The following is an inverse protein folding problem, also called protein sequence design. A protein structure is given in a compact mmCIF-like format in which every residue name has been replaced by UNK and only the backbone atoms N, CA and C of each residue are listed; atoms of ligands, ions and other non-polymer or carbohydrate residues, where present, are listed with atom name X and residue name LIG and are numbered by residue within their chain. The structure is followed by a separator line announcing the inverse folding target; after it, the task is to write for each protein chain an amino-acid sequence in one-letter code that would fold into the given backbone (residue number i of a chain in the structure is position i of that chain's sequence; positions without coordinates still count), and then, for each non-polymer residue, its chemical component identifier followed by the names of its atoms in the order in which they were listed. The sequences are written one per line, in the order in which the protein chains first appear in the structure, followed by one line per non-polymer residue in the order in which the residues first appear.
data_IF_855592385517
#
_entry.id   IF_855592385517
#
_cell.length_a   1.000
_cell.length_b   1.000
_cell.length_c   1.000
_cell.angle_alpha   90.00
_cell.angle_beta   90.00
_cell.angle_gamma   90.00
#
_symmetry.space_group_name_H-M   'P 1'
#
loop_
_entity.id
_entity.type
_entity.pdbx_description
1 polymer ?
#
# COMPACT_ATOMS: atom_id res chain seq x y z
N UNK A 1 19.33 -14.11 -4.53
CA UNK A 1 19.51 -12.62 -4.09
C UNK A 1 19.35 -11.75 -2.95
N UNK A 2 19.09 -12.32 -2.01
CA UNK A 2 19.91 -11.86 -0.21
C UNK A 2 21.01 -11.45 -0.20
N UNK A 3 21.53 -12.30 -0.63
CA UNK A 3 23.40 -11.99 -0.60
C UNK A 3 23.78 -11.04 -1.65
N UNK A 4 23.21 -10.78 -2.54
CA UNK A 4 23.08 -9.76 -3.74
C UNK A 4 23.04 -8.39 -3.36
N UNK A 5 21.46 -8.96 -2.54
CA UNK A 5 21.63 -7.45 -1.66
C UNK A 5 22.26 -6.67 -0.74
N UNK A 6 22.21 -7.50 0.33
CA UNK A 6 23.59 -6.84 0.97
C UNK A 6 24.42 -6.70 0.53
N UNK A 7 25.43 -7.64 -0.13
CA UNK A 7 26.48 -6.85 -1.25
C UNK A 7 26.67 -5.31 -1.53
N UNK A 8 25.67 -5.27 -2.47
CA UNK A 8 25.03 -4.02 -2.96
C UNK A 8 24.50 -3.00 -1.62
N UNK A 9 24.44 -3.40 -0.82
CA UNK A 9 24.10 -2.08 0.50
C UNK A 9 22.62 -1.82 0.36
N UNK A 10 22.02 -2.81 -0.57
CA UNK A 10 20.18 -2.70 -0.83
C UNK A 10 19.87 -3.13 0.96
N UNK A 11 18.18 -2.22 1.30
CA UNK A 11 17.45 -3.14 2.60
C UNK A 11 16.78 -3.46 1.81
N UNK A 12 16.17 -4.97 2.29
CA UNK A 12 15.27 -5.48 2.30
C UNK A 12 14.74 -6.17 3.32
N UNK A 13 12.99 -6.60 3.35
CA UNK A 13 12.53 -7.11 4.48
C UNK A 13 11.34 -8.06 3.43
N UNK A 14 11.69 -9.19 3.04
CA UNK A 14 11.14 -10.45 2.98
C UNK A 14 10.38 -11.63 3.85
N UNK A 15 9.16 -12.00 3.05
CA UNK A 15 8.03 -12.77 4.56
C UNK A 15 9.17 -14.74 4.16
N UNK A 16 9.18 -15.02 5.10
CA UNK A 16 9.71 -16.34 4.86
C UNK A 16 8.05 -17.25 4.99
N UNK A 17 8.09 -18.27 3.95
CA UNK A 17 6.55 -19.44 4.12
C UNK A 17 6.88 -20.36 4.83
N UNK A 18 8.28 -20.63 5.32
CA UNK A 18 8.31 -21.64 5.56
C UNK A 18 9.08 -21.53 7.19
N UNK A 19 9.02 -22.10 8.08
CA UNK A 19 9.93 -22.41 9.50
C UNK A 19 11.15 -23.23 8.92
N UNK A 20 12.29 -21.98 8.81
CA UNK A 20 13.60 -22.94 8.43
C UNK A 20 14.63 -23.10 9.83
N UNK A 21 15.50 -24.15 9.34
CA UNK A 21 16.00 -24.49 10.50
C UNK A 21 17.35 -23.27 10.32
N UNK A 22 18.10 -23.78 11.99
CA UNK A 22 19.11 -23.21 11.91
C UNK A 22 20.23 -23.35 11.84
N UNK A 23 21.53 -22.91 11.59
CA UNK A 23 22.68 -23.69 11.28
C UNK A 23 23.27 -23.57 12.49
N UNK A 24 23.51 -25.23 12.65
CA UNK A 24 23.57 -25.61 13.98
C UNK A 24 24.90 -26.68 13.80
N UNK A 25 25.68 -26.68 14.90
CA UNK A 25 26.73 -27.74 14.91
C UNK A 25 25.91 -29.29 14.74
N UNK A 26 27.00 -30.17 14.14
CA UNK A 26 26.20 -31.42 14.22
C UNK A 26 26.44 -31.97 15.61
N UNK A 27 26.32 -31.79 16.79
CA UNK A 27 26.38 -31.93 18.28
C UNK A 27 24.85 -31.11 18.77
N UNK A 28 24.39 -30.70 18.12
CA UNK A 28 23.28 -29.50 18.41
C UNK A 28 21.92 -30.13 18.07
N UNK A 29 20.89 -30.17 18.77
CA UNK A 29 19.50 -30.62 17.90
C UNK A 29 19.20 -29.11 17.18
N UNK A 30 18.73 -29.11 15.95
CA UNK A 30 18.71 -28.83 14.72
C UNK A 30 16.95 -27.76 15.54
N UNK A 31 17.65 -26.56 15.86
CA UNK A 31 16.66 -25.50 16.92
C UNK A 31 15.93 -24.83 15.32
N UNK A 32 14.58 -24.90 15.02
CA UNK A 32 14.16 -23.91 14.13
C UNK A 32 13.79 -22.44 14.71
N UNK A 33 13.25 -21.76 13.27
CA UNK A 33 13.78 -20.21 13.89
C UNK A 33 12.85 -19.67 14.20
N UNK A 34 11.66 -20.54 14.57
CA UNK A 34 10.47 -19.68 15.33
C UNK A 34 10.86 -20.56 17.14
N UNK A 35 11.24 -21.77 17.31
CA UNK A 35 11.89 -22.15 18.61
C UNK A 35 13.26 -20.85 18.85
N UNK A 36 13.77 -20.40 18.41
CA UNK A 36 14.48 -19.34 19.15
C UNK A 36 13.58 -18.32 19.18
N UNK A 37 13.35 -17.96 18.26
CA UNK A 37 11.94 -16.23 18.92
C UNK A 37 11.03 -16.47 19.50
N UNK A 38 10.87 -17.90 20.25
CA UNK A 38 9.98 -18.21 20.90
C UNK A 38 10.22 -17.69 22.39
N UNK A 39 11.68 -17.90 22.59
CA UNK A 39 12.07 -17.15 23.92
C UNK A 39 12.86 -16.02 23.82
N UNK A 40 12.65 -15.14 22.74
CA UNK A 40 13.09 -13.94 22.49
C UNK A 40 12.30 -13.07 23.31
N UNK A 41 12.26 -12.13 24.15
CA UNK A 41 11.56 -11.22 24.47
C UNK A 41 10.62 -10.32 23.59
N UNK A 42 9.49 -10.08 23.46
CA UNK A 42 8.35 -9.14 23.41
C UNK A 42 9.12 -7.64 22.97
N UNK A 43 9.31 -7.40 21.77
CA UNK A 43 9.98 -6.20 21.58
C UNK A 43 8.85 -5.35 21.45
N UNK A 44 7.56 -5.40 20.66
CA UNK A 44 6.47 -4.25 20.45
C UNK A 44 5.19 -5.31 20.53
N UNK A 45 4.36 -4.39 20.28
CA UNK A 45 2.73 -5.31 20.12
C UNK A 45 2.03 -3.90 19.41
N UNK A 46 1.30 -4.20 18.37
CA UNK A 46 0.53 -3.69 17.64
C UNK A 46 -0.62 -3.56 17.66
N UNK A 47 -1.69 -2.90 17.10
CA UNK A 47 -2.77 -3.05 16.70
C UNK A 47 -3.01 -3.07 15.15
N UNK A 48 -3.83 -4.04 14.26
CA UNK A 48 -4.02 -3.75 12.96
C UNK A 48 -5.61 -4.29 13.02
N UNK A 49 -5.93 -3.45 12.03
CA UNK A 49 -7.72 -3.54 11.78
C UNK A 49 -7.51 -3.72 10.42
N UNK A 50 -8.07 -5.51 10.64
CA UNK A 50 -8.11 -5.91 9.46
C UNK A 50 -9.38 -5.70 8.23
N UNK A 51 -9.95 -5.37 7.02
CA UNK A 51 -10.59 -5.35 6.53
C UNK A 51 -11.65 -6.64 5.89
N UNK A 52 -13.26 -6.23 6.23
CA UNK A 52 -14.14 -7.53 5.61
C UNK A 52 -13.58 -7.53 4.43
N UNK A 53 -13.98 -9.10 3.93
CA UNK A 53 -13.98 -9.45 2.62
C UNK A 53 -13.96 -10.85 2.32
N UNK A 54 -14.44 -11.39 1.55
CA UNK A 54 -14.23 -13.45 1.16
C UNK A 54 -14.76 -14.28 2.33
N UNK A 55 -15.56 -13.81 3.03
CA UNK A 55 -16.25 -14.48 4.26
C UNK A 55 -15.92 -14.32 5.10
N UNK A 56 -14.89 -13.39 5.59
CA UNK A 56 -14.72 -12.60 6.41
C UNK A 56 -15.00 -11.21 7.21
N UNK A 57 -15.42 -11.11 8.41
CA UNK A 57 -15.97 -10.01 8.93
C UNK A 57 -14.40 -8.58 9.58
N UNK A 58 -14.91 -7.81 9.31
CA UNK A 58 -14.00 -6.63 9.80
C UNK A 58 -13.40 -6.89 11.16
N UNK A 59 -12.57 -6.82 11.53
CA UNK A 59 -12.29 -7.23 12.63
C UNK A 59 -10.74 -6.36 13.17
N UNK A 60 -10.49 -6.43 14.85
CA UNK A 60 -8.74 -5.69 15.31
C UNK A 60 -7.70 -6.33 15.55
N UNK A 61 -6.81 -6.49 14.89
CA UNK A 61 -6.27 -7.58 15.62
C UNK A 61 -5.01 -7.44 16.33
N UNK A 62 -4.74 -7.76 17.23
CA UNK A 62 -3.59 -7.50 18.34
C UNK A 62 -2.20 -8.14 18.09
N UNK A 63 -1.29 -7.75 17.65
CA UNK A 63 -0.11 -8.73 17.19
C UNK A 63 1.31 -8.48 18.42
N UNK A 64 1.77 -9.41 18.54
CA UNK A 64 3.08 -8.94 18.85
C UNK A 64 4.29 -9.54 18.59
N UNK A 65 5.16 -8.74 18.16
CA UNK A 65 6.67 -8.70 17.49
C UNK A 65 7.68 -9.57 18.64
N UNK A 66 8.54 -10.21 17.84
CA UNK A 66 9.45 -10.70 18.41
C UNK A 66 10.50 -10.46 17.68
N UNK A 67 12.08 -10.53 17.88
CA UNK A 67 13.40 -10.60 16.95
C UNK A 67 14.40 -11.10 17.73
N UNK A 68 15.45 -11.44 16.52
CA UNK A 68 16.58 -12.22 17.23
C UNK A 68 17.27 -12.71 15.55
N UNK A 69 18.99 -11.91 16.12
CA UNK A 69 19.79 -12.31 14.87
C UNK A 69 20.00 -13.89 14.36
N UNK A 70 20.00 -14.54 13.48
CA UNK A 70 19.80 -15.65 12.93
C UNK A 70 20.83 -15.66 11.84
N UNK A 71 21.39 -16.61 11.44
CA UNK A 71 22.59 -17.40 9.96
C UNK A 71 21.33 -18.19 9.59
N UNK A 72 21.59 -17.69 8.38
CA UNK A 72 20.98 -18.91 7.46
C UNK A 72 21.89 -19.20 6.45
N UNK A 73 21.65 -20.69 6.22
CA UNK A 73 22.43 -21.17 5.09
C UNK A 73 21.59 -21.15 3.80
N UNK A 74 21.70 -20.26 2.88
CA UNK A 74 21.63 -20.27 1.31
C UNK A 74 22.34 -20.35 0.73
N UNK A 75 21.75 -21.49 -0.48
CA UNK A 75 22.40 -22.20 -1.43
C UNK A 75 22.44 -21.28 -2.63
N UNK A 76 23.46 -21.02 -3.05
CA UNK A 76 23.57 -20.21 -4.41
C UNK A 76 22.97 -21.39 -5.51
N UNK A 77 22.02 -20.46 -6.01
CA UNK A 77 21.67 -20.56 -7.28
C UNK A 77 22.83 -21.13 -8.49
N UNK A 78 23.57 -20.43 -8.84
CA UNK A 78 24.26 -20.68 -9.55
C UNK A 78 25.67 -22.16 -8.96
N UNK A 79 26.60 -21.33 -8.13
CA UNK A 79 27.57 -22.11 -7.67
C UNK A 79 26.76 -23.47 -7.39
N UNK A 80 25.70 -23.41 -6.40
CA UNK A 80 25.12 -25.02 -5.49
C UNK A 80 25.88 -24.66 -4.40
N UNK A 81 26.84 -23.86 -3.80
CA UNK A 81 27.78 -23.61 -2.75
C UNK A 81 26.38 -23.23 -1.68
N UNK A 82 26.49 -23.48 -0.67
CA UNK A 82 25.75 -22.93 0.71
C UNK A 82 26.98 -22.13 1.57
N UNK A 83 26.06 -20.39 1.38
CA UNK A 83 26.76 -19.69 2.22
C UNK A 83 25.87 -19.19 3.02
N UNK A 84 26.81 -18.80 4.33
CA UNK A 84 25.91 -18.18 5.25
C UNK A 84 25.68 -16.69 5.32
N UNK A 85 24.77 -16.48 5.77
CA UNK A 85 24.14 -14.82 5.49
C UNK A 85 23.02 -14.50 6.91
N UNK A 86 24.03 -13.51 7.53
CA UNK A 86 23.35 -13.05 8.73
C UNK A 86 21.54 -12.01 8.91
N UNK A 87 20.89 -12.37 9.69
CA UNK A 87 19.48 -11.71 9.27
C UNK A 87 18.63 -11.31 10.62
N UNK A 88 18.64 -10.85 10.79
CA UNK A 88 17.10 -10.40 11.63
C UNK A 88 15.71 -11.29 11.10
N UNK A 89 15.82 -12.12 12.24
CA UNK A 89 14.34 -12.90 11.68
C UNK A 89 12.95 -11.79 12.82
N UNK A 90 11.78 -11.77 12.23
CA UNK A 90 11.01 -10.83 13.04
C UNK A 90 10.04 -11.97 12.92
N UNK A 91 8.96 -12.24 14.16
CA UNK A 91 8.38 -12.94 14.48
C UNK A 91 7.23 -12.32 14.66
N UNK A 92 6.30 -12.10 13.96
CA UNK A 92 4.72 -11.08 14.23
C UNK A 92 3.56 -12.19 14.29
N UNK A 93 3.03 -12.14 15.63
CA UNK A 93 2.15 -12.72 15.52
C UNK A 93 0.97 -12.39 16.56
N UNK A 94 -0.60 -12.66 15.88
CA UNK A 94 -1.66 -12.47 16.60
C UNK A 94 -2.31 -13.30 18.02
N UNK A 95 -1.87 -11.85 19.30
CA UNK A 95 -2.37 -12.65 20.01
C UNK A 95 -3.65 -12.38 20.60
N UNK A 96 -4.39 -13.74 21.64
CA UNK A 96 -5.73 -13.00 21.87
C UNK A 96 -6.78 -14.34 20.88
N UNK A 97 -8.23 -14.75 20.91
CA UNK A 97 -9.12 -15.05 20.31
C UNK A 97 -9.27 -14.41 18.60
N UNK A 98 -9.13 -15.58 18.13
CA UNK A 98 -9.48 -15.49 16.59
C UNK A 98 -10.75 -16.27 16.12
N UNK A 99 -11.72 -15.67 15.49
CA UNK A 99 -12.41 -16.28 14.94
C UNK A 99 -13.07 -17.50 14.29
N UNK A 100 -13.94 -18.35 15.30
CA UNK A 100 -14.31 -19.71 14.21
C UNK A 100 -14.07 -19.55 12.71
N UNK A 101 -13.12 -20.25 12.15
CA UNK A 101 -12.96 -20.44 10.62
C UNK A 101 -11.90 -19.67 10.29
N UNK A 102 -11.33 -18.59 11.06
CA UNK A 102 -10.17 -17.80 10.72
C UNK A 102 -9.06 -18.15 11.10
N UNK A 103 -7.60 -18.33 10.27
CA UNK A 103 -6.69 -18.50 10.84
C UNK A 103 -5.56 -16.91 11.54
N UNK A 104 -4.83 -16.99 12.91
CA UNK A 104 -4.18 -16.02 13.28
C UNK A 104 -3.36 -15.65 12.26
N UNK A 105 -2.76 -14.04 12.39
CA UNK A 105 -1.87 -13.53 11.74
C UNK A 105 -0.90 -14.25 12.11
N UNK A 106 0.22 -14.85 11.28
CA UNK A 106 1.39 -15.36 12.05
C UNK A 106 2.64 -14.71 10.39
N UNK A 107 3.33 -14.05 11.16
CA UNK A 107 4.46 -13.18 9.63
C UNK A 107 5.96 -14.30 10.26
N UNK A 108 6.98 -14.54 9.85
CA UNK A 108 8.30 -14.47 10.15
C UNK A 108 8.47 -13.98 8.52
N UNK A 109 9.14 -12.59 9.23
CA UNK A 109 10.15 -11.94 8.32
C UNK A 109 11.73 -11.77 8.54
N UNK A 110 12.40 -11.50 7.13
CA UNK A 110 13.62 -11.69 7.08
C UNK A 110 14.20 -10.18 6.75
N UNK A 111 14.91 -9.48 8.02
CA UNK A 111 15.56 -8.02 6.87
C UNK A 111 16.87 -7.67 7.42
N UNK A 112 17.75 -6.92 6.59
CA UNK A 112 18.93 -6.82 7.05
C UNK A 112 19.00 -5.79 7.87
N UNK A 113 18.01 -4.78 8.22
CA UNK A 113 17.58 -3.38 9.05
C UNK A 113 17.87 -4.08 10.59
N UNK A 114 18.55 -3.01 11.57
CA UNK A 114 18.49 -3.39 12.84
C UNK A 114 17.25 -3.44 13.34
N UNK A 115 17.04 -4.39 14.26
CA UNK A 115 15.69 -4.57 15.29
C UNK A 115 16.03 -4.93 16.70
N UNK A 116 16.57 -3.83 16.97
CA UNK A 116 16.83 -3.82 18.77
C UNK A 116 15.83 -3.40 19.54
N UNK A 117 15.54 -2.25 19.10
CA UNK A 117 14.34 -1.12 19.55
C UNK A 117 13.06 -1.85 19.18
N UNK A 118 12.02 -1.15 20.20
CA UNK A 118 10.42 -1.15 19.88
C UNK A 118 10.07 -0.55 18.49
N UNK A 119 11.03 0.46 17.94
CA UNK A 119 10.97 1.45 17.38
C UNK A 119 11.36 0.71 16.07
N UNK A 120 12.56 0.38 15.85
CA UNK A 120 13.11 -0.28 15.03
C UNK A 120 11.74 -1.65 14.31
N UNK A 121 11.59 -2.60 15.72
CA UNK A 121 10.78 -3.50 14.84
C UNK A 121 8.97 -2.76 14.78
N UNK A 122 8.54 -2.21 14.62
CA UNK A 122 7.51 -1.92 14.43
C UNK A 122 7.85 -0.86 12.75
N UNK A 123 9.10 -0.48 12.75
CA UNK A 123 9.10 0.31 11.18
C UNK A 123 9.36 -1.07 10.40
N UNK A 124 10.05 -1.96 10.66
CA UNK A 124 9.99 -3.39 9.49
C UNK A 124 8.48 -3.68 9.49
N UNK A 125 7.78 -3.72 10.56
CA UNK A 125 6.70 -4.32 10.48
C UNK A 125 5.71 -3.55 9.51
N UNK A 126 5.58 -2.27 9.87
CA UNK A 126 4.50 -1.32 9.57
C UNK A 126 5.18 -1.29 7.89
N UNK A 127 7.06 -1.47 7.58
CA UNK A 127 7.51 -1.75 6.06
C UNK A 127 6.90 -2.42 5.57
N UNK A 128 6.55 -3.40 5.78
CA UNK A 128 6.18 -4.87 5.51
C UNK A 128 5.02 -5.02 5.16
N UNK A 129 4.00 -4.50 6.05
CA UNK A 129 2.34 -4.21 5.59
C UNK A 129 2.17 -3.25 4.49
N UNK A 130 3.07 -2.50 3.84
CA UNK A 130 3.00 -1.15 2.69
C UNK A 130 3.22 -2.20 1.56
N UNK A 131 3.90 -3.52 2.00
CA UNK A 131 3.57 -4.41 0.68
C UNK A 131 2.53 -4.85 -0.30
N UNK A 132 1.22 -4.06 0.35
CA UNK A 132 -0.24 -4.58 0.01
C UNK A 132 -0.36 -3.45 -1.15
N UNK A 133 0.45 -2.55 -0.64
CA UNK A 133 0.01 -1.19 -1.71
C UNK A 133 0.46 -1.44 -3.02
N UNK A 134 1.78 -2.18 -3.77
CA UNK A 134 2.03 -2.51 -5.11
C UNK A 134 0.70 -3.44 -5.73
N UNK A 135 0.27 -4.20 -5.08
CA UNK A 135 -0.96 -5.20 -5.69
C UNK A 135 -1.74 -4.39 -5.69
N UNK A 136 -2.53 -3.55 -4.53
CA UNK A 136 -3.36 -2.43 -4.93
C UNK A 136 -2.83 -1.43 -6.57
N UNK A 137 -1.65 -1.20 -6.70
CA UNK A 137 -1.35 -0.89 -7.88
C UNK A 137 -1.57 -1.29 -8.66
N UNK A 138 -0.95 -2.58 -8.98
CA UNK A 138 -1.60 -3.62 -9.90
C UNK A 138 -2.84 -3.76 -10.83
N UNK A 139 -3.64 -4.04 -9.58
CA UNK A 139 -4.79 -3.83 -9.97
C UNK A 139 -5.19 -2.91 -10.85
N UNK A 140 -5.43 -1.87 -10.44
CA UNK A 140 -5.76 -0.23 -10.60
C UNK A 140 -4.99 -0.09 -12.05
N UNK A 141 -3.72 -0.44 -12.38
CA UNK A 141 -2.60 -0.91 -13.23
C UNK A 141 -3.37 -1.50 -14.98
N UNK A 142 -3.25 -2.92 -14.47
CA UNK A 142 -3.58 -3.95 -15.16
C UNK A 142 -4.82 -3.78 -15.64
N UNK A 143 -5.98 -3.89 -14.79
CA UNK A 143 -7.38 -4.81 -14.83
C UNK A 143 -8.61 -3.65 -14.02
N UNK A 144 -7.68 -2.68 -13.63
CA UNK A 144 -8.59 -1.82 -13.21
C UNK A 144 -8.86 -0.44 -13.56
N UNK A 145 -8.69 0.54 -13.26
CA UNK A 145 -9.01 1.40 -13.72
C UNK A 145 -8.38 2.43 -15.60
N UNK A 146 -7.05 1.82 -15.24
CA UNK A 146 -5.65 1.83 -16.44
C UNK A 146 -6.07 1.10 -17.32
N UNK A 147 -6.51 -0.44 -16.92
CA UNK A 147 -6.78 -1.26 -17.98
C UNK A 147 -6.11 -1.99 -18.72
N UNK A 148 -4.96 -1.67 -18.50
CA UNK A 148 -3.25 -1.47 -19.48
C UNK A 148 -3.40 -3.18 -20.15
N UNK A 149 -4.08 -3.98 -19.72
CA UNK A 149 -4.08 -5.32 -20.22
C UNK A 149 -4.95 -6.11 -21.39
N UNK A 150 -5.66 -4.79 -21.75
CA UNK A 150 -6.59 -4.93 -22.63
C UNK A 150 -5.80 -3.87 -24.08
N UNK A 151 -5.04 -3.80 -24.15
CA UNK A 151 -4.23 -2.51 -25.13
C UNK A 151 -4.51 -3.46 -26.32
N UNK A 152 -4.89 -2.94 -27.14
CA UNK A 152 -4.32 -3.52 -28.45
C UNK A 152 -3.27 -3.01 -29.29
N UNK A 153 -2.45 -2.53 -29.12
CA UNK A 153 -0.99 -2.03 -28.90
C UNK A 153 -0.02 -3.36 -29.59
N UNK A 154 0.81 -3.39 -30.81
CA UNK A 154 1.42 -4.58 -31.24
C UNK A 154 2.87 -4.09 -31.03
N UNK A 155 3.24 -2.44 -31.22
CA UNK A 155 4.66 -2.39 -30.78
C UNK A 155 4.48 -2.71 -29.64
N UNK A 156 6.31 -2.76 -29.12
CA UNK A 156 6.82 -3.19 -27.94
C UNK A 156 7.30 -1.53 -27.59
N UNK A 157 7.90 -0.56 -28.60
CA UNK A 157 7.80 0.87 -27.79
C UNK A 157 6.40 1.76 -27.35
N UNK A 158 5.32 1.42 -28.41
CA UNK A 158 3.74 2.04 -28.07
C UNK A 158 3.18 1.49 -26.73
N UNK A 159 3.12 -0.13 -26.71
CA UNK A 159 2.74 -0.71 -25.46
C UNK A 159 3.88 0.01 -24.02
N UNK A 160 5.13 0.18 -24.12
CA UNK A 160 6.02 0.59 -23.39
C UNK A 160 5.57 2.19 -22.91
N UNK A 161 5.61 2.74 -23.71
CA UNK A 161 4.99 4.14 -23.75
C UNK A 161 3.65 4.28 -22.89
N UNK A 162 2.52 3.22 -23.55
CA UNK A 162 1.09 3.25 -22.94
C UNK A 162 1.09 2.95 -21.50
N UNK A 163 1.86 1.66 -21.29
CA UNK A 163 1.83 1.34 -19.78
C UNK A 163 2.42 2.27 -19.14
N UNK A 164 3.41 3.08 -19.22
CA UNK A 164 4.35 3.97 -18.47
C UNK A 164 3.41 5.15 -18.21
N UNK A 165 2.73 6.09 -19.01
CA UNK A 165 1.66 6.46 -18.98
C UNK A 165 0.48 6.24 -17.73
N UNK A 166 0.28 5.23 -18.10
CA UNK A 166 -0.98 4.57 -17.38
C UNK A 166 -0.63 3.73 -15.76
N UNK A 167 0.65 3.66 -15.73
CA UNK A 167 1.18 3.58 -14.35
C UNK A 167 1.18 4.94 -13.72
N UNK A 168 1.91 5.95 -14.38
CA UNK A 168 1.83 7.47 -13.56
C UNK A 168 0.14 7.98 -12.84
N UNK A 169 -0.45 7.66 -13.99
CA UNK A 169 -2.22 7.69 -13.68
C UNK A 169 -2.48 6.82 -12.25
N UNK A 170 -2.27 5.94 -12.35
CA UNK A 170 -2.69 4.42 -11.13
C UNK A 170 -1.98 4.95 -10.16
N UNK A 171 -0.29 5.85 -10.28
CA UNK A 171 0.07 5.81 -9.06
C UNK A 171 -0.79 7.27 -8.29
N UNK A 172 -1.43 8.32 -9.78
CA UNK A 172 -2.21 9.39 -8.91
C UNK A 172 -3.31 8.85 -8.13
N UNK A 173 -4.00 7.80 -8.98
CA UNK A 173 -5.25 7.11 -8.24
C UNK A 173 -4.91 6.65 -6.87
N UNK A 174 -4.05 5.86 -6.25
CA UNK A 174 -3.74 5.39 -5.57
C UNK A 174 -3.15 6.13 -4.31
N UNK A 175 -2.49 6.98 -4.94
CA UNK A 175 -2.04 8.27 -3.33
C UNK A 175 -3.11 9.04 -3.24
N UNK A 176 -4.48 9.67 -4.42
CA UNK A 176 -6.02 10.23 -3.81
C UNK A 176 -6.14 9.67 -2.69
N UNK A 177 -6.53 8.31 -2.73
CA UNK A 177 -7.08 7.06 -1.98
C UNK A 177 -6.38 6.80 -0.87
N UNK A 178 -5.10 7.20 -0.92
CA UNK A 178 -4.58 6.92 0.62
C UNK A 178 -4.55 8.12 1.70
N UNK A 179 -3.78 8.89 0.55
CA UNK A 179 -4.07 10.29 1.27
C UNK A 179 -5.19 10.74 1.99
N UNK A 180 -6.67 10.95 1.36
CA UNK A 180 -7.90 10.27 1.71
C UNK A 180 -8.38 9.51 3.06
N UNK A 181 -7.44 8.81 2.98
CA UNK A 181 -7.93 7.23 4.28
C UNK A 181 -6.97 7.55 5.36
N UNK A 182 -5.77 8.69 4.95
CA UNK A 182 -4.53 8.25 6.55
C UNK A 182 -4.26 10.02 6.55
N UNK A 183 -4.93 11.10 6.00
CA UNK A 183 -4.11 12.12 5.94
C UNK A 183 -5.48 13.29 5.20
N UNK A 184 -7.11 13.01 5.65
CA UNK A 184 -8.11 13.62 5.18
C UNK A 184 -7.97 14.73 5.23
N UNK A 185 -7.68 15.47 6.56
CA UNK A 185 -7.77 16.82 6.37
C UNK A 185 -6.77 17.64 5.86
N UNK A 186 -5.41 17.06 5.02
CA UNK A 186 -4.66 17.81 4.32
C UNK A 186 -5.22 18.78 3.41
N UNK A 187 -4.82 19.76 2.70
CA UNK A 187 -5.23 20.59 1.48
C UNK A 187 -5.26 20.24 0.33
N UNK A 188 -6.50 19.91 -0.72
CA UNK A 188 -6.58 19.39 -1.34
C UNK A 188 -5.41 19.81 -3.16
N UNK A 189 -4.55 21.05 -2.54
CA UNK A 189 -3.43 21.41 -3.30
C UNK A 189 -2.42 20.95 -3.19
N UNK A 190 -2.28 20.00 -2.21
CA UNK A 190 -1.24 19.24 -2.51
C UNK A 190 -1.04 18.17 -3.45
N UNK A 191 -2.45 18.05 -4.18
CA UNK A 191 -2.27 16.65 -4.82
C UNK A 191 -2.75 17.19 -6.22
N UNK A 192 -3.90 18.51 -6.01
CA UNK A 192 -4.78 19.35 -7.31
C UNK A 192 -3.73 20.40 -7.53
N UNK A 193 -4.14 20.84 -8.59
CA UNK A 193 -3.36 22.35 -9.44
C UNK A 193 -4.46 22.69 -8.80
N UNK A 194 -4.17 24.44 -8.78
CA UNK A 194 -5.10 25.76 -8.77
C UNK A 194 -6.60 25.18 -9.38
N UNK A 195 -7.12 25.20 -10.97
CA UNK A 195 -7.61 25.36 -11.74
C UNK A 195 -8.39 23.30 -11.52
N UNK A 196 -8.13 22.14 -11.45
CA UNK A 196 -8.68 21.12 -10.59
C UNK A 196 -8.98 21.38 -9.37
N UNK A 197 -8.79 22.58 -8.40
CA UNK A 197 -9.44 22.95 -7.22
C UNK A 197 -10.60 24.13 -7.62
N UNK A 198 -10.01 24.58 -8.48
CA UNK A 198 -11.43 25.46 -9.10
C UNK A 198 -12.14 24.69 -9.47
N UNK A 199 -12.22 24.15 -10.67
CA UNK A 199 -13.21 22.96 -11.31
C UNK A 199 -14.20 22.34 -10.07
N UNK A 200 -13.51 21.67 -9.11
CA UNK A 200 -13.70 20.71 -8.26
C UNK A 200 -15.00 21.69 -7.39
N UNK A 201 -14.70 22.66 -7.03
CA UNK A 201 -15.91 23.59 -6.23
C UNK A 201 -16.78 24.28 -6.84
N UNK A 202 -16.41 24.50 -8.18
CA UNK A 202 -17.28 25.10 -9.21
C UNK A 202 -18.74 23.94 -9.06
N UNK A 203 -18.10 23.24 -9.27
CA UNK A 203 -19.01 21.86 -10.20
C UNK A 203 -19.41 21.25 -8.42
N UNK A 204 -19.24 21.22 -7.33
CA UNK A 204 -19.76 20.87 -6.19
C UNK A 204 -20.90 22.09 -5.52
N UNK A 205 -20.67 23.27 -5.70
CA UNK A 205 -21.54 24.09 -5.54
C UNK A 205 -23.03 24.18 -6.15
N UNK A 206 -22.66 23.55 -7.53
CA UNK A 206 -23.98 23.17 -8.20
C UNK A 206 -24.56 21.88 -7.81
N UNK A 207 -23.79 21.29 -7.48
CA UNK A 207 -23.84 20.26 -7.15
C UNK A 207 -23.97 19.54 -5.29
N UNK A 208 -24.26 20.59 -4.05
CA UNK A 208 -24.46 20.07 -3.30
C UNK A 208 -25.73 19.79 -2.38
N UNK A 209 -25.59 19.21 -1.74
CA UNK A 209 -26.94 18.75 -0.81
C UNK A 209 -27.07 19.91 -0.06
N UNK A 210 -28.88 20.01 0.43
CA UNK A 210 -28.94 21.10 1.49
C UNK A 210 -28.03 21.56 2.43
N UNK A 211 -27.75 20.20 3.34
CA UNK A 211 -27.24 20.84 4.93
C UNK A 211 -25.11 20.77 4.21
N UNK A 212 -25.12 20.58 3.34
CA UNK A 212 -23.31 20.77 3.07
C UNK A 212 -22.89 21.98 2.58
N UNK A 213 -21.85 22.37 4.09
CA UNK A 213 -20.91 23.19 3.57
C UNK A 213 -19.86 23.03 2.72
N UNK A 214 -19.47 23.95 1.81
CA UNK A 214 -18.20 24.19 0.82
C UNK A 214 -17.54 24.90 1.25
N UNK A 215 -16.11 24.78 1.50
CA UNK A 215 -15.33 25.66 1.68
C UNK A 215 -15.40 26.79 0.60
N UNK A 216 -14.69 28.10 0.87
CA UNK A 216 -14.81 28.89 -0.26
C UNK A 216 -13.61 28.77 -1.15
N UNK A 217 -12.32 28.01 -0.55
CA UNK A 217 -11.21 28.30 -1.39
C UNK A 217 -10.15 27.03 -1.94
N UNK A 218 -10.28 26.26 -0.93
CA UNK A 218 -9.81 24.82 -1.08
C UNK A 218 -10.06 23.94 0.19
N UNK A 219 -10.54 22.86 -0.25
CA UNK A 219 -11.07 21.66 0.38
C UNK A 219 -10.32 20.94 0.52
N UNK A 220 -10.13 19.71 1.81
CA UNK A 220 -9.87 19.21 2.18
C UNK A 220 -9.61 17.74 1.17
N UNK A 221 -8.18 17.00 1.56
CA UNK A 221 -7.86 16.08 0.50
C UNK A 221 -9.13 15.01 0.53
N UNK A 222 -9.74 14.91 1.90
CA UNK A 222 -10.62 13.51 2.09
C UNK A 222 -12.13 14.39 1.33
N UNK A 223 -12.70 15.86 1.69
CA UNK A 223 -13.27 16.26 0.76
C UNK A 223 -13.50 16.01 -1.05
N UNK A 224 -12.58 16.56 -1.55
CA UNK A 224 -12.08 16.35 -2.61
C UNK A 224 -12.29 15.21 -3.25
N UNK A 225 -11.18 14.26 -2.86
CA UNK A 225 -11.60 12.55 -3.36
C UNK A 225 -13.03 12.11 -3.49
N UNK A 226 -13.66 12.38 -2.35
CA UNK A 226 -15.00 12.17 -2.15
C UNK A 226 -15.66 12.80 -3.38
N UNK A 227 -15.84 14.12 -3.48
CA UNK A 227 -16.55 14.88 -4.40
C UNK A 227 -16.13 14.32 -6.13
N UNK A 228 -14.76 14.13 -6.19
CA UNK A 228 -14.27 13.51 -7.28
C UNK A 228 -14.78 11.75 -7.62
N UNK A 229 -14.49 11.44 -6.55
CA UNK A 229 -15.57 9.89 -6.98
C UNK A 229 -16.87 10.00 -6.82
N UNK A 230 -17.73 11.22 -6.75
CA UNK A 230 -19.25 11.36 -6.93
C UNK A 230 -19.45 12.06 -8.18
N UNK A 231 -18.34 12.79 -8.82
CA UNK A 231 -18.18 13.05 -10.57
C UNK A 231 -17.62 11.96 -11.00
N UNK A 232 -17.53 10.90 -10.73
CA UNK A 232 -17.17 9.62 -11.38
C UNK A 232 -18.53 8.56 -11.10
N UNK A 233 -19.54 8.69 -10.55
CA UNK A 233 -20.61 7.81 -10.13
C UNK A 233 -20.67 7.22 -8.78
N UNK A 234 -20.23 7.87 -8.01
CA UNK A 234 -20.05 7.30 -6.67
C UNK A 234 -21.13 7.62 -5.72
N UNK A 235 -21.99 6.75 -4.93
CA UNK A 235 -23.64 6.87 -4.82
C UNK A 235 -23.27 6.49 -3.03
N UNK A 236 -21.90 6.81 -2.28
CA UNK A 236 -22.09 7.11 -1.04
C UNK A 236 -21.96 5.39 -0.67
N UNK A 237 -22.34 4.97 0.72
CA UNK A 237 -22.34 4.24 1.50
C UNK A 237 -23.17 2.71 1.23
N UNK A 238 -24.25 3.38 -0.10
CA UNK A 238 -25.03 2.41 -0.35
C UNK A 238 -24.19 2.25 -1.69
N UNK A 239 -22.77 2.23 -1.90
CA UNK A 239 -21.89 1.28 -2.97
C UNK A 239 -21.14 0.93 -2.01
N UNK A 240 -21.34 -0.23 -1.34
CA UNK A 240 -20.58 -0.43 -0.40
C UNK A 240 -19.37 -0.84 0.19
N UNK A 241 -18.88 0.45 0.57
CA UNK A 241 -17.21 1.12 1.34
C UNK A 241 -17.04 2.46 0.63
N UNK A 242 -15.80 2.51 1.03
CA UNK A 242 -15.01 3.88 0.34
C UNK A 242 -14.92 3.79 -0.88
N UNK A 243 -14.83 4.80 -1.45
CA UNK A 243 -14.79 5.06 -2.81
C UNK A 243 -13.48 4.03 -3.71
N UNK A 244 -13.30 3.38 -4.35
CA UNK A 244 -12.79 2.74 -5.53
C UNK A 244 -12.12 3.19 -6.36
N UNK A 245 -10.49 2.74 -7.08
CA UNK A 245 -10.18 3.36 -7.84
C UNK A 245 -10.83 3.69 -9.89
N UNK A 246 -11.99 2.85 -10.24
CA UNK A 246 -12.19 2.92 -10.98
C UNK A 246 -13.17 3.76 -11.07
N UNK A 247 -14.40 4.16 -9.80
CA UNK A 247 -15.09 5.97 -10.02
C UNK A 247 -13.97 6.97 -9.62
N UNK A 248 -12.38 6.91 -9.33
CA UNK A 248 -11.55 8.05 -8.90
C UNK A 248 -11.15 8.47 -10.45
N UNK A 249 -10.89 7.18 -11.04
CA UNK A 249 -10.76 7.74 -12.19
C UNK A 249 -11.19 8.44 -13.42
N UNK A 250 -12.56 7.45 -12.96
CA UNK A 250 -13.61 8.75 -14.20
C UNK A 250 -14.03 9.68 -13.49
N UNK A 251 -13.87 10.43 -12.52
CA UNK A 251 -14.03 11.48 -11.54
C UNK A 251 -13.30 12.42 -12.05
N UNK A 252 -11.54 11.58 -11.91
CA UNK A 252 -10.18 12.82 -12.79
C UNK A 252 -10.45 13.38 -13.78
N UNK A 253 -10.79 12.03 -15.05
CA UNK A 253 -11.30 12.16 -15.98
C UNK A 253 -11.87 13.69 -16.39
N UNK A 254 -12.70 13.58 -15.80
CA UNK A 254 -14.10 14.61 -15.88
C UNK A 254 -13.74 15.93 -15.08
N UNK A 255 -13.03 15.68 -13.77
CA UNK A 255 -12.42 16.77 -13.59
C UNK A 255 -11.12 17.52 -14.59
N UNK A 256 -10.37 17.14 -14.90
CA UNK A 256 -9.51 17.54 -15.93
C UNK A 256 -9.36 18.16 -16.86
N UNK A 257 -11.19 17.48 -17.87
CA UNK A 257 -11.92 18.07 -18.67
C UNK A 257 -12.51 19.74 -18.27
N UNK A 258 -12.86 19.78 -17.18
CA UNK A 258 -13.45 20.85 -16.46
C UNK A 258 -12.55 21.77 -16.41
N UNK A 259 -11.42 21.31 -15.95
CA UNK A 259 -9.99 22.18 -15.28
C UNK A 259 -9.18 22.73 -16.81
N UNK A 260 -9.09 21.76 -17.47
CA UNK A 260 -8.73 22.11 -18.97
C UNK A 260 -9.29 23.63 -19.66
N UNK A 261 -10.98 23.60 -19.71
CA UNK A 261 -11.53 24.39 -19.80
C UNK A 261 -11.81 25.96 -18.89
N UNK A 262 -11.56 25.56 -17.92
CA UNK A 262 -11.00 27.02 -17.01
C UNK A 262 -9.77 27.31 -17.43
N UNK A 263 -8.75 27.05 -17.66
CA UNK A 263 -7.43 27.16 -18.33
C UNK A 263 -7.59 28.06 -19.40
N UNK A 264 -8.16 27.40 -20.43
CA UNK A 264 -8.68 27.62 -21.94
C UNK A 264 -9.63 29.25 -21.81
N UNK A 265 -10.22 29.74 -21.16
CA UNK A 265 -10.82 30.61 -20.77
C UNK A 265 -10.05 32.17 -20.29
N UNK A 266 -9.16 31.45 -19.37
CA UNK A 266 -8.19 32.50 -18.77
C UNK A 266 -7.27 32.90 -19.58
N UNK A 267 -6.46 32.13 -20.31
CA UNK A 267 -6.21 31.95 -21.46
C UNK A 267 -6.45 33.22 -22.41
N UNK A 268 -7.69 32.52 -22.79
CA UNK A 268 -8.01 33.53 -23.78
C UNK A 268 -8.61 35.38 -23.39
N UNK A 269 -8.62 35.74 -22.56
CA UNK A 269 -8.61 36.77 -21.40
C UNK A 269 -7.49 37.85 -21.48
N UNK A 270 -6.95 36.87 -21.29
CA UNK A 270 -5.33 37.71 -21.15
C UNK A 270 -4.80 38.01 -22.79
N UNK A 271 -5.19 37.74 -23.84
CA UNK A 271 -5.25 38.77 -25.27
C UNK A 271 -6.21 39.81 -25.81
#
# INVERSE_FOLDING_TARGET
MLHHLQATGHWFTVRCSRNRRLTGTKKQPRKLIRDKLAKAPVLASMRVDLAGGHGREARSAQLVVRAATVVLELRDPWSKKRRPLSVQAVWVRERGTVPRGEKPLDWLLFTNHSVDTSEEALLVVRGYCQRWRIEEFHKTWKSGACNVEQSQLHSTVHVTKWATILAAVAIRIERLKLLARTQAELAASVELTPYEVHALLLWKRRNKTRTEVIPKSNPTIGQAVLWIAQMGGYRGKSSGGPPGSIVIARGLERLRHRAGALEDLESSSEI
#
